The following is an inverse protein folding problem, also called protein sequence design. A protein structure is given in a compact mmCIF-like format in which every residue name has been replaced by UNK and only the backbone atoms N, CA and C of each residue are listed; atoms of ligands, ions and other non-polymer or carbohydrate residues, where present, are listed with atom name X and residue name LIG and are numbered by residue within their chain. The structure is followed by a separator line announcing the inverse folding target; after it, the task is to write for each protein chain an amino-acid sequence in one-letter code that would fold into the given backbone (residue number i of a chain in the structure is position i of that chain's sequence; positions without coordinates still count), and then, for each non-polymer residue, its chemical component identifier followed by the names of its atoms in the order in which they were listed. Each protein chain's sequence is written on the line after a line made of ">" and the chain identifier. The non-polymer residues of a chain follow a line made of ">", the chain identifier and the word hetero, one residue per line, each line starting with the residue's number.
data_IF_488726008695
#
_entry.id   IF_488726008695
#
_cell.length_a   1.000
_cell.length_b   1.000
_cell.length_c   1.000
_cell.angle_alpha   90.00
_cell.angle_beta   90.00
_cell.angle_gamma   90.00
#
_symmetry.space_group_name_H-M   'P 1'
#
loop_
_entity.id
_entity.type
_entity.pdbx_description
1 polymer ?
#
# COMPACT_ATOMS: atom_id res chain seq x y z
N UNK A 1 -4.36 8.48 -24.31
CA UNK A 1 -4.40 10.21 -23.68
C UNK A 1 -5.49 10.15 -22.48
N UNK A 2 -5.54 8.98 -22.21
CA UNK A 2 -7.03 8.84 -21.00
C UNK A 2 -6.58 8.88 -19.58
N UNK A 3 -5.36 8.25 -18.77
CA UNK A 3 -5.61 7.70 -17.37
C UNK A 3 -5.02 9.42 -16.56
N UNK A 4 -3.83 9.85 -17.44
CA UNK A 4 -3.01 11.15 -16.39
C UNK A 4 -3.83 12.13 -16.77
N UNK A 5 -5.35 12.24 -17.34
CA UNK A 5 -6.24 13.16 -17.22
C UNK A 5 -7.00 13.25 -16.18
N UNK A 6 -7.26 11.77 -16.18
CA UNK A 6 -8.44 11.32 -14.90
C UNK A 6 -7.70 11.56 -13.93
N UNK A 7 -6.56 11.85 -13.48
CA UNK A 7 -5.30 11.58 -12.35
C UNK A 7 -5.09 13.18 -11.66
N UNK A 8 -5.17 13.82 -12.67
CA UNK A 8 -5.35 15.73 -12.78
C UNK A 8 -6.63 16.20 -12.20
N UNK A 9 -7.62 15.59 -12.62
CA UNK A 9 -8.99 15.78 -12.23
C UNK A 9 -9.11 14.91 -10.37
N UNK A 10 -8.32 14.09 -10.34
CA UNK A 10 -8.67 13.71 -8.71
C UNK A 10 -7.85 14.62 -7.70
N UNK A 11 -7.09 15.02 -8.09
CA UNK A 11 -6.14 16.52 -7.31
C UNK A 11 -7.50 17.77 -7.05
N UNK A 12 -8.31 17.83 -7.86
CA UNK A 12 -9.17 18.97 -7.90
C UNK A 12 -10.24 18.66 -7.36
N UNK A 13 -11.11 17.67 -7.17
CA UNK A 13 -11.85 17.59 -7.05
C UNK A 13 -12.44 15.99 -5.81
N UNK A 14 -11.95 16.05 -4.19
CA UNK A 14 -12.38 14.30 -3.82
C UNK A 14 -13.82 14.27 -3.96
N UNK A 15 -14.79 14.66 -4.19
CA UNK A 15 -15.66 14.00 -4.26
C UNK A 15 -15.79 12.86 -5.32
N UNK A 16 -15.43 12.40 -6.30
CA UNK A 16 -15.25 11.19 -6.72
C UNK A 16 -14.02 10.55 -6.46
N UNK A 17 -13.45 10.38 -5.93
CA UNK A 17 -12.24 9.76 -5.25
C UNK A 17 -12.47 8.07 -5.01
N UNK A 18 -13.99 7.89 -4.73
CA UNK A 18 -14.01 6.48 -5.02
C UNK A 18 -14.69 5.53 -6.24
N UNK A 19 -15.24 6.33 -7.13
CA UNK A 19 -15.68 5.70 -8.53
C UNK A 19 -14.59 5.73 -9.35
N UNK A 20 -13.59 6.46 -9.13
CA UNK A 20 -12.39 6.13 -9.73
C UNK A 20 -11.57 4.99 -9.05
N UNK A 21 -11.51 4.96 -8.18
CA UNK A 21 -10.86 4.32 -7.73
C UNK A 21 -10.66 2.76 -7.85
N UNK A 22 -12.22 2.38 -8.20
CA UNK A 22 -12.64 1.09 -8.85
C UNK A 22 -12.30 0.69 -10.23
N UNK A 23 -12.09 2.11 -11.14
CA UNK A 23 -11.76 1.84 -12.24
C UNK A 23 -10.14 1.95 -12.51
N UNK A 24 -9.13 2.72 -11.54
CA UNK A 24 -7.73 2.36 -11.68
C UNK A 24 -7.66 1.13 -10.37
N UNK A 25 -8.24 0.58 -9.57
CA UNK A 25 -7.85 -0.28 -9.68
C UNK A 25 -8.28 -1.46 -10.89
N UNK A 26 -8.96 -1.49 -11.54
CA UNK A 26 -9.05 -2.31 -12.73
C UNK A 26 -7.84 -2.43 -13.56
N UNK A 27 -7.05 -1.05 -13.95
CA UNK A 27 -5.52 -1.08 -14.27
C UNK A 27 -4.87 -1.71 -13.49
N UNK A 28 -4.88 -2.42 -12.44
CA UNK A 28 -3.96 -3.39 -11.72
C UNK A 28 -4.41 -4.90 -12.22
N UNK A 29 -5.17 -4.86 -13.43
CA UNK A 29 -5.68 -6.69 -14.15
C UNK A 29 -4.97 -6.57 -15.12
N UNK A 30 -4.34 -5.35 -15.83
CA UNK A 30 -4.12 -5.11 -17.44
C UNK A 30 -2.59 -5.64 -17.34
N UNK A 31 -2.54 -6.16 -18.84
CA UNK A 31 -1.10 -7.09 -19.10
C UNK A 31 0.34 -6.33 -18.99
N UNK A 32 0.44 -4.90 -18.68
CA UNK A 32 1.33 -4.15 -18.66
C UNK A 32 2.14 -3.40 -17.47
N UNK A 33 3.06 -4.52 -16.91
CA UNK A 33 3.69 -4.38 -16.10
C UNK A 33 4.17 -2.73 -15.72
N UNK A 34 4.40 -1.82 -16.94
CA UNK A 34 4.53 -0.38 -16.30
C UNK A 34 3.22 0.23 -16.23
N UNK A 35 2.12 0.30 -16.44
CA UNK A 35 1.08 0.54 -16.35
C UNK A 35 0.06 0.21 -14.77
N UNK A 36 1.02 -1.08 -14.01
CA UNK A 36 0.63 -1.86 -12.85
C UNK A 36 0.88 -0.64 -12.17
N UNK A 37 2.97 -0.66 -12.24
CA UNK A 37 3.47 0.29 -11.18
C UNK A 37 3.18 2.03 -11.41
N UNK A 38 2.48 2.21 -12.41
CA UNK A 38 2.28 3.82 -12.54
C UNK A 38 0.57 3.76 -11.55
N UNK A 39 0.09 2.75 -11.48
CA UNK A 39 -1.09 2.57 -11.09
C UNK A 39 -1.16 2.39 -9.26
N UNK A 40 -0.64 1.19 -8.90
CA UNK A 40 0.16 1.58 -7.74
C UNK A 40 1.02 2.98 -7.16
N UNK A 41 1.40 3.39 -7.75
CA UNK A 41 2.13 5.05 -7.52
C UNK A 41 1.16 6.11 -6.95
N UNK A 42 -0.16 5.63 -8.14
CA UNK A 42 -1.48 6.59 -8.09
C UNK A 42 -2.09 6.20 -6.45
N UNK A 43 -2.59 4.88 -6.29
CA UNK A 43 -3.15 4.38 -5.14
C UNK A 43 -2.30 4.93 -4.05
N UNK A 44 -1.23 4.44 -3.86
CA UNK A 44 -0.42 4.98 -2.31
C UNK A 44 -0.81 6.43 -2.50
N UNK A 45 -0.43 7.76 -3.34
CA UNK A 45 -0.85 8.94 -3.09
C UNK A 45 -2.11 9.45 -2.91
N UNK A 46 -3.24 8.48 -3.33
CA UNK A 46 -4.32 8.77 -3.23
C UNK A 46 -5.49 8.27 -1.37
N UNK A 47 -4.28 7.85 -1.29
CA UNK A 47 -4.91 7.04 0.08
C UNK A 47 -5.17 7.78 1.47
N UNK A 48 -5.95 7.68 1.91
CA UNK A 48 -6.43 8.87 2.94
C UNK A 48 -6.82 7.32 4.38
N UNK A 49 -7.75 8.07 5.25
CA UNK A 49 -7.96 7.25 6.20
C UNK A 49 -9.29 6.27 6.27
N UNK A 50 -10.00 6.71 5.34
CA UNK A 50 -11.10 6.05 4.26
C UNK A 50 -10.82 5.07 3.70
N UNK A 51 -9.53 4.89 3.11
CA UNK A 51 -9.14 3.94 2.01
C UNK A 51 -8.10 3.43 1.99
N UNK A 52 -6.93 3.35 3.30
CA UNK A 52 -6.30 2.60 3.51
C UNK A 52 -6.26 0.91 3.64
N UNK A 53 -7.28 0.87 4.02
CA UNK A 53 -7.63 -1.03 4.17
C UNK A 53 -7.68 -1.39 2.52
N UNK A 54 -8.49 -1.12 1.65
CA UNK A 54 -8.52 -1.95 0.34
C UNK A 54 -7.02 -1.03 -0.36
N UNK A 55 -6.83 -0.22 -0.38
CA UNK A 55 -5.24 0.61 -1.10
C UNK A 55 -4.28 -1.14 -0.50
N UNK A 56 -3.92 -0.83 0.73
CA UNK A 56 -2.76 -1.92 1.16
C UNK A 56 -3.30 -3.07 1.04
N UNK A 57 -4.28 -3.55 0.88
CA UNK A 57 -4.67 -5.07 0.38
C UNK A 57 -4.63 -5.45 -1.14
N UNK A 58 -4.52 -4.30 -1.83
CA UNK A 58 -4.09 -4.08 -3.30
C UNK A 58 -2.49 -4.55 -3.42
N UNK A 59 -2.17 -3.19 -2.64
CA UNK A 59 -0.21 -3.29 -2.69
C UNK A 59 0.30 -4.86 -1.83
N UNK A 60 -0.02 -5.24 -0.92
CA UNK A 60 -0.25 -6.07 -0.46
C UNK A 60 0.10 -7.30 -1.42
N UNK A 61 -1.05 -7.88 -2.29
CA UNK A 61 -1.37 -8.61 -3.91
C UNK A 61 -0.56 -8.34 -4.38
N UNK A 62 0.18 -7.18 -4.80
CA UNK A 62 1.20 -6.86 -5.84
C UNK A 62 2.21 -7.63 -5.38
N UNK A 63 2.74 -7.12 -4.38
CA UNK A 63 3.67 -7.39 -3.48
C UNK A 63 4.00 -9.09 -3.44
N UNK A 64 3.50 -9.90 -2.81
CA UNK A 64 2.97 -11.21 -2.94
C UNK A 64 2.99 -11.98 -4.30
N UNK A 65 2.73 -11.26 -5.49
CA UNK A 65 2.72 -11.53 -6.85
C UNK A 65 3.87 -11.55 -7.45
N UNK A 66 4.96 -10.15 -7.32
CA UNK A 66 6.05 -9.90 -8.02
C UNK A 66 7.01 -10.69 -7.35
N UNK A 67 8.01 -11.08 -8.80
CA UNK A 67 9.29 -11.57 -8.22
C UNK A 67 10.41 -11.40 -6.86
N UNK A 68 10.93 -12.24 -6.92
CA UNK A 68 12.00 -12.22 -5.29
C UNK A 68 12.43 -10.70 -5.85
N UNK A 69 13.43 -10.93 -7.07
CA UNK A 69 14.21 -10.00 -7.51
C UNK A 69 13.97 -9.14 -8.02
N UNK A 70 12.51 -8.28 -7.67
CA UNK A 70 12.26 -7.54 -8.10
C UNK A 70 12.51 -6.04 -7.44
N UNK A 71 13.34 -5.21 -7.96
CA UNK A 71 13.29 -3.88 -6.91
C UNK A 71 12.10 -3.40 -6.60
N UNK A 72 11.25 -3.49 -7.13
CA UNK A 72 9.78 -2.79 -6.72
C UNK A 72 9.31 -3.52 -5.60
N UNK A 73 9.77 -4.66 -5.12
CA UNK A 73 9.34 -5.34 -3.45
C UNK A 73 9.67 -4.34 -2.36
N UNK A 74 10.95 -3.98 -2.33
CA UNK A 74 11.25 -2.86 -1.53
C UNK A 74 10.80 -1.59 -1.53
N UNK A 75 9.99 -0.94 -2.76
CA UNK A 75 9.42 -0.16 -2.88
C UNK A 75 8.02 0.02 -2.12
N UNK A 76 7.59 -1.52 -2.35
CA UNK A 76 6.64 -1.58 -1.85
C UNK A 76 6.42 -1.60 -0.21
N UNK A 77 7.34 -2.44 0.13
CA UNK A 77 7.21 -2.58 1.17
C UNK A 77 7.36 -1.48 2.38
N UNK A 78 8.34 -0.31 1.39
CA UNK A 78 8.40 0.77 2.15
C UNK A 78 7.00 1.55 2.39
N UNK A 79 6.01 1.35 1.20
CA UNK A 79 4.88 2.20 1.09
C UNK A 79 4.06 1.90 1.72
N UNK A 80 3.66 0.48 2.08
CA UNK A 80 2.50 -0.02 2.96
C UNK A 80 2.68 0.44 4.40
N UNK A 81 4.42 0.13 4.43
CA UNK A 81 4.88 0.64 6.05
C UNK A 81 4.44 1.88 6.07
N UNK A 82 4.65 2.99 5.17
CA UNK A 82 4.34 4.17 5.18
C UNK A 82 2.99 4.62 5.93
N UNK A 83 2.27 4.05 5.11
CA UNK A 83 1.12 3.93 4.92
C UNK A 83 0.05 3.19 6.12
N UNK A 84 0.57 2.41 6.76
CA UNK A 84 0.44 2.17 7.83
C UNK A 84 0.50 2.66 9.40
N UNK A 85 1.49 3.25 9.18
CA UNK A 85 2.21 4.34 10.15
C UNK A 85 1.15 5.44 10.24
N UNK A 86 0.76 6.16 8.81
CA UNK A 86 -0.01 7.52 8.80
C UNK A 86 -1.77 7.14 8.97
N UNK A 87 -2.05 5.97 8.48
CA UNK A 87 -3.50 5.50 8.27
C UNK A 87 -4.01 4.81 8.91
N UNK A 88 -3.33 4.19 9.67
CA UNK A 88 -3.75 2.90 10.17
C UNK A 88 -5.30 3.03 10.98
N UNK A 89 -6.46 2.40 10.85
CA UNK A 89 -7.35 2.72 11.94
C UNK A 89 -7.28 2.09 13.19
N UNK A 90 -6.81 0.91 13.19
CA UNK A 90 -6.26 0.02 14.65
C UNK A 90 -5.17 -0.38 14.99
N UNK A 91 -4.51 -0.17 16.00
CA UNK A 91 -3.22 -1.24 16.79
C UNK A 91 -3.32 -2.32 15.93
N UNK A 92 -4.50 -3.14 15.89
CA UNK A 92 -4.95 -4.91 15.53
C UNK A 92 -4.19 -4.45 14.06
N UNK A 93 -5.24 -3.74 13.42
CA UNK A 93 -4.89 -4.08 12.11
C UNK A 93 -3.59 -3.40 11.44
N UNK A 94 -2.71 -2.47 11.78
CA UNK A 94 -1.42 -2.50 11.80
C UNK A 94 -0.83 -3.48 12.23
N UNK A 95 -0.69 -4.20 13.19
CA UNK A 95 0.04 -4.90 13.23
C UNK A 95 -0.27 -5.94 12.66
N UNK A 96 -1.33 -6.84 12.09
CA UNK A 96 -1.45 -7.51 11.25
C UNK A 96 -1.14 -7.33 9.85
N UNK A 97 -0.90 -6.28 9.40
CA UNK A 97 -0.55 -6.01 7.83
C UNK A 97 0.90 -5.97 8.35
N UNK A 98 1.39 -5.52 9.02
CA UNK A 98 2.71 -5.40 9.41
C UNK A 98 3.21 -7.22 9.35
N UNK A 99 2.71 -8.00 10.23
CA UNK A 99 2.82 -9.22 10.07
C UNK A 99 3.11 -10.29 8.56
N UNK A 100 2.35 -9.76 7.55
CA UNK A 100 2.13 -9.90 6.30
C UNK A 100 2.90 -9.70 5.23
N UNK A 101 3.80 -7.80 5.71
CA UNK A 101 5.23 -7.34 5.18
C UNK A 101 6.02 -8.58 5.64
N UNK A 102 6.41 -8.76 6.74
CA UNK A 102 7.51 -9.58 7.65
C UNK A 102 7.54 -10.83 6.63
N UNK A 103 6.13 -11.48 6.48
CA UNK A 103 6.07 -12.76 6.08
C UNK A 103 6.71 -13.06 4.40
N UNK A 104 6.41 -11.72 4.15
CA UNK A 104 6.16 -11.56 2.34
C UNK A 104 7.90 -10.85 1.43
N UNK A 105 8.51 -10.12 2.78
CA UNK A 105 9.41 -9.13 2.20
C UNK A 105 10.50 -8.90 3.26
N UNK A 106 10.82 -10.21 4.54
CA UNK A 106 11.44 -9.85 5.61
C UNK A 106 12.97 -9.46 5.31
N UNK A 107 13.37 -10.45 3.85
CA UNK A 107 14.46 -9.74 3.87
C UNK A 107 14.72 -8.38 3.02
N UNK A 108 14.04 -7.73 2.69
CA UNK A 108 13.88 -5.80 2.41
C UNK A 108 13.97 -4.89 3.74
N UNK A 109 13.11 -5.87 4.73
CA UNK A 109 12.96 -4.60 5.93
C UNK A 109 13.96 -4.56 6.89
N UNK A 110 14.08 -2.81 7.11
CA UNK A 110 14.81 -2.30 7.65
C UNK A 110 14.88 -2.87 8.99
N UNK A 111 15.99 -3.01 10.26
CA UNK A 111 16.12 -2.92 11.12
C UNK A 111 15.40 -1.99 12.41
N UNK A 112 14.75 -0.54 11.49
CA UNK A 112 14.41 0.26 12.32
C UNK A 112 12.44 0.11 12.33
N UNK A 113 12.35 -0.49 11.16
CA UNK A 113 11.26 -1.17 10.77
C UNK A 113 10.85 -2.28 12.07
N UNK A 114 11.67 -3.49 12.08
CA UNK A 114 11.71 -4.30 13.07
C UNK A 114 11.28 -3.91 14.38
N UNK A 115 12.27 -3.04 14.51
CA UNK A 115 12.35 -2.24 16.07
C UNK A 115 10.83 -1.34 16.32
N UNK A 116 10.51 -0.92 15.35
CA UNK A 116 8.81 -0.40 15.73
C UNK A 116 7.44 -1.27 15.89
N UNK A 117 8.06 -2.13 14.72
CA UNK A 117 6.96 -3.42 14.71
C UNK A 117 6.97 -4.06 16.34
N UNK A 118 8.15 -4.53 16.78
CA UNK A 118 8.38 -5.36 18.15
C UNK A 118 7.71 -4.21 19.04
N UNK A 119 8.61 -3.02 19.24
CA UNK A 119 7.58 -1.58 20.01
C UNK A 119 6.06 -1.98 20.01
N UNK A 120 5.83 -2.09 18.87
CA UNK A 120 3.96 -1.71 18.85
C UNK A 120 3.16 -3.33 19.37
N UNK A 121 3.63 -4.28 19.10
CA UNK A 121 3.57 -5.25 19.70
C UNK A 121 3.62 -5.29 21.25
N UNK A 122 4.78 -5.02 21.96
CA UNK A 122 4.52 -4.75 23.11
C UNK A 122 3.85 -4.10 23.50
N UNK A 123 3.70 -2.90 23.41
CA UNK A 123 2.56 -2.05 23.67
C UNK A 123 1.29 -2.71 23.89
N UNK A 124 0.77 -3.82 22.45
CA UNK A 124 -0.66 -4.17 22.08
C UNK A 124 -0.63 -5.33 23.47
N UNK A 125 0.15 -6.00 23.93
CA UNK A 125 0.43 -6.99 24.50
C UNK A 125 -0.07 -6.68 26.13
N UNK A 126 0.77 -5.08 26.11
CA UNK A 126 -0.01 -4.54 27.96
C UNK A 126 -0.97 -4.15 28.14
N UNK A 127 -1.94 -3.77 27.25
CA UNK A 127 -3.33 -3.41 27.38
C UNK A 127 -4.39 -4.56 27.35
#
# INVERSE_FOLDING_TARGET
>A
MGIMGLIQIVRIDPKYTLDYQNMVVDCLEDADDTLKIRTLDLLFKMTNKQNVEPIVEKLLSYLKAAPHESKARKDLVLKISELGEKFSPTKNWYIRTMNKVFEMGGDLITQQLTNKFVQSMGEYYRQ
#
